data_IF_548948242295
#
_entry.id   IF_548948242295
#
_cell.length_a   1.000
_cell.length_b   1.000
_cell.length_c   1.000
_cell.angle_alpha   90.00
_cell.angle_beta   90.00
_cell.angle_gamma   90.00
#
_symmetry.space_group_name_H-M   'P 1'
#
loop_
_entity.id
_entity.type
_entity.pdbx_description
1 polymer ?
#
# COMPACT_ATOMS: atom_id res chain seq x y z
N UNK A 1 7.92 3.76 -42.73
CA UNK A 1 7.45 4.33 -41.55
C UNK A 1 7.98 3.36 -40.50
N UNK A 2 9.51 3.57 -40.17
CA UNK A 2 9.49 3.10 -38.62
C UNK A 2 8.81 3.09 -37.63
N UNK A 3 8.47 1.96 -36.92
CA UNK A 3 7.99 1.44 -36.04
C UNK A 3 9.03 2.77 -34.80
N UNK A 4 8.70 3.33 -34.49
CA UNK A 4 9.45 4.23 -33.00
C UNK A 4 8.97 3.27 -31.91
N UNK A 5 9.96 2.23 -31.42
CA UNK A 5 9.33 1.99 -30.53
C UNK A 5 9.12 2.69 -29.27
N UNK A 6 8.23 2.45 -28.34
CA UNK A 6 7.52 3.43 -27.61
C UNK A 6 8.99 3.22 -26.81
N UNK A 7 9.96 4.12 -26.29
CA UNK A 7 10.69 3.31 -25.55
C UNK A 7 10.70 2.58 -24.04
N UNK A 8 10.96 1.83 -23.78
CA UNK A 8 10.90 1.38 -22.00
C UNK A 8 10.98 2.26 -21.09
N UNK A 9 12.05 3.51 -21.27
CA UNK A 9 12.60 4.67 -20.79
C UNK A 9 10.97 5.90 -20.40
N UNK A 10 10.35 5.46 -21.69
CA UNK A 10 8.64 6.67 -20.98
C UNK A 10 8.01 6.03 -20.67
N UNK A 11 8.04 4.80 -20.28
CA UNK A 11 6.82 4.12 -19.69
C UNK A 11 7.47 4.03 -18.16
N UNK A 12 8.73 3.87 -17.60
CA UNK A 12 9.19 4.07 -16.60
C UNK A 12 8.84 5.43 -15.95
N UNK A 13 9.11 6.56 -16.74
CA UNK A 13 9.23 7.82 -16.18
C UNK A 13 7.59 8.17 -15.84
N UNK A 14 6.69 7.70 -16.95
CA UNK A 14 5.28 7.73 -17.08
C UNK A 14 4.71 7.41 -15.45
N UNK A 15 4.87 5.83 -15.26
CA UNK A 15 4.76 5.48 -13.83
C UNK A 15 5.20 6.16 -12.43
N UNK A 16 6.16 6.59 -12.65
CA UNK A 16 6.60 7.40 -11.71
C UNK A 16 5.89 8.89 -11.44
N UNK A 17 5.45 9.39 -11.95
CA UNK A 17 4.59 10.21 -12.33
C UNK A 17 3.50 10.21 -11.72
N UNK A 18 2.81 9.02 -11.67
CA UNK A 18 1.54 8.45 -11.66
C UNK A 18 1.51 8.83 -10.38
N UNK A 19 2.77 7.87 -9.87
CA UNK A 19 2.71 7.12 -8.47
C UNK A 19 3.13 8.06 -7.51
N UNK A 20 3.51 9.30 -8.10
CA UNK A 20 3.73 10.91 -7.05
C UNK A 20 2.53 11.32 -7.38
N UNK A 21 1.54 11.32 -8.28
CA UNK A 21 0.26 12.25 -8.23
C UNK A 21 -0.82 11.12 -7.11
N UNK A 22 -0.75 10.00 -7.18
CA UNK A 22 -1.19 9.38 -6.55
C UNK A 22 -0.49 9.21 -5.09
N UNK A 23 0.60 9.39 -4.73
CA UNK A 23 1.32 9.97 -3.81
C UNK A 23 0.50 11.62 -2.85
N UNK A 24 0.04 12.17 -3.70
CA UNK A 24 -0.28 13.94 -3.23
C UNK A 24 -1.69 13.94 -3.32
N UNK A 25 -2.40 12.56 -3.70
CA UNK A 25 -3.93 12.18 -3.81
C UNK A 25 -4.04 11.94 -1.95
N UNK A 26 -3.21 11.01 -1.79
CA UNK A 26 -3.51 10.15 -0.49
C UNK A 26 -2.70 11.40 0.61
N UNK A 27 -1.78 12.24 0.18
CA UNK A 27 -1.41 13.08 1.09
C UNK A 27 -2.84 14.19 1.81
N UNK A 28 -3.38 14.33 0.71
CA UNK A 28 -4.61 15.68 0.92
C UNK A 28 -6.07 15.16 1.16
N UNK A 29 -5.63 14.00 0.65
CA UNK A 29 -7.28 13.12 1.75
C UNK A 29 -7.48 13.93 2.72
N UNK A 30 -9.11 13.93 3.30
CA UNK A 30 -9.28 14.18 4.28
C UNK A 30 -8.74 13.12 5.20
N UNK A 31 -8.63 14.13 6.68
CA UNK A 31 -8.06 13.18 7.85
C UNK A 31 -8.85 13.59 9.12
N UNK A 32 -9.55 12.62 10.02
CA UNK A 32 -10.44 13.18 10.94
C UNK A 32 -9.48 13.96 12.04
N UNK A 33 -10.28 15.14 12.68
CA UNK A 33 -9.58 16.44 13.25
C UNK A 33 -8.43 16.60 12.56
N UNK A 34 -7.90 16.68 11.28
CA UNK A 34 -6.85 17.15 10.12
C UNK A 34 -5.65 16.74 11.39
N UNK A 35 -5.85 15.96 11.38
CA UNK A 35 -3.92 14.93 12.28
C UNK A 35 -3.67 13.80 11.11
N UNK A 36 -2.62 14.03 10.58
CA UNK A 36 -2.18 13.53 9.60
C UNK A 36 -1.26 12.16 10.20
N UNK A 37 -1.93 11.35 10.12
CA UNK A 37 -0.80 10.11 10.36
C UNK A 37 -0.53 9.36 9.56
N UNK A 38 -0.89 9.38 8.03
CA UNK A 38 -0.67 8.35 7.05
C UNK A 38 0.72 8.39 6.75
N UNK A 39 1.40 7.76 6.25
CA UNK A 39 2.65 7.68 5.71
C UNK A 39 2.52 6.81 4.16
N UNK A 40 3.69 7.57 3.57
CA UNK A 40 3.53 6.91 1.89
C UNK A 40 4.59 6.91 1.20
N UNK A 41 5.16 5.95 0.78
CA UNK A 41 6.42 5.67 0.28
C UNK A 41 6.23 4.89 -1.13
N UNK A 42 6.92 5.64 -2.25
CA UNK A 42 7.05 4.49 -3.90
C UNK A 42 8.04 3.89 -3.57
N UNK A 43 8.12 2.80 -4.31
CA UNK A 43 9.40 2.29 -4.67
C UNK A 43 9.19 1.68 -6.16
N UNK A 44 10.46 1.20 -6.19
CA UNK A 44 10.97 0.92 -8.21
C UNK A 44 11.80 0.09 -8.22
N UNK A 45 11.68 -0.67 -9.23
CA UNK A 45 13.28 -1.56 -9.09
C UNK A 45 13.39 -2.45 -8.50
N UNK A 46 15.02 -2.80 -8.00
CA UNK A 46 15.34 -3.37 -7.21
C UNK A 46 14.31 -3.48 -6.06
N UNK A 47 14.00 -2.81 -5.01
CA UNK A 47 13.05 -2.83 -4.05
C UNK A 47 11.60 -3.60 -4.47
N UNK A 48 11.43 -3.53 -5.52
CA UNK A 48 9.54 -4.25 -6.19
C UNK A 48 10.01 -5.90 -6.42
N UNK A 49 11.99 -6.00 -6.71
CA UNK A 49 11.89 -7.00 -7.05
C UNK A 49 12.34 -7.92 -5.51
N UNK A 50 13.01 -7.72 -4.48
CA UNK A 50 12.90 -7.76 -3.31
C UNK A 50 11.73 -8.15 -2.43
N UNK A 51 10.81 -7.11 -2.50
CA UNK A 51 9.25 -7.30 -1.59
C UNK A 51 8.83 -8.74 -2.30
N UNK A 52 8.83 -8.49 -3.81
CA UNK A 52 8.13 -9.74 -4.53
C UNK A 52 8.95 -11.51 -3.96
N UNK A 53 10.44 -11.08 -3.82
CA UNK A 53 10.49 -12.75 -3.56
C UNK A 53 10.76 -12.81 -1.95
N UNK A 54 10.45 -11.68 -1.18
CA UNK A 54 10.52 -12.06 0.31
C UNK A 54 9.05 -11.92 0.52
N UNK A 55 7.96 -11.59 -0.53
CA UNK A 55 6.57 -12.22 -0.13
C UNK A 55 5.96 -13.61 -0.58
N UNK A 56 6.94 -14.28 -1.24
CA UNK A 56 6.76 -15.71 -1.84
C UNK A 56 7.44 -16.67 -0.45
N UNK A 57 8.73 -16.26 -0.35
CA UNK A 57 9.30 -16.45 1.14
C UNK A 57 9.00 -16.50 2.22
N UNK A 58 7.72 -15.82 2.68
CA UNK A 58 7.35 -15.37 3.48
C UNK A 58 5.65 -16.42 3.82
N UNK A 59 5.56 -16.60 2.62
CA UNK A 59 4.26 -17.12 2.08
C UNK A 59 4.68 -18.65 2.73
N UNK A 60 5.77 -19.24 2.19
CA UNK A 60 5.52 -20.30 2.42
C UNK A 60 6.24 -20.93 3.74
N UNK A 61 7.15 -20.12 4.70
CA UNK A 61 8.04 -19.80 5.76
C UNK A 61 6.40 -19.99 6.59
N UNK A 62 5.47 -19.60 6.35
CA UNK A 62 4.14 -19.24 7.33
C UNK A 62 3.11 -20.19 7.07
N UNK A 63 2.94 -20.82 5.76
CA UNK A 63 2.42 -21.40 5.72
C UNK A 63 0.88 -20.63 5.32
N UNK A 64 1.23 -19.25 5.04
CA UNK A 64 0.26 -18.14 4.36
C UNK A 64 -0.08 -18.75 2.69
N UNK A 65 -1.12 -18.67 2.82
CA UNK A 65 -1.93 -18.50 1.25
C UNK A 65 -2.12 -17.86 0.21
N UNK A 66 -1.40 -17.72 -1.52
CA UNK A 66 -1.71 -16.93 -1.83
C UNK A 66 -0.88 -15.53 -1.95
N UNK A 67 -0.10 -15.65 -0.76
CA UNK A 67 1.70 -14.55 -0.89
C UNK A 67 2.18 -15.00 -2.34
N UNK A 68 2.58 -16.27 -2.67
CA UNK A 68 3.05 -17.10 -4.26
C UNK A 68 2.63 -16.06 -4.98
N UNK A 69 1.24 -16.03 -5.50
CA UNK A 69 0.51 -15.18 -6.34
C UNK A 69 0.63 -13.75 -6.39
N UNK A 70 0.40 -13.29 -4.68
CA UNK A 70 0.23 -11.85 -4.97
C UNK A 70 1.78 -11.19 -5.68
N UNK A 71 2.96 -12.07 -4.81
CA UNK A 71 4.47 -11.95 -4.85
C UNK A 71 5.03 -11.98 -6.63
N UNK A 72 4.09 -12.78 -7.46
CA UNK A 72 4.19 -12.85 -8.84
C UNK A 72 3.99 -11.81 -9.33
N UNK A 73 2.83 -11.46 -8.97
CA UNK A 73 1.86 -9.93 -9.31
C UNK A 73 2.83 -8.50 -9.05
N UNK A 74 3.59 -8.89 -7.89
CA UNK A 74 4.23 -7.96 -7.40
C UNK A 74 5.69 -7.71 -8.47
N UNK A 75 6.12 -8.85 -8.66
CA UNK A 75 7.33 -8.64 -9.14
C UNK A 75 7.34 -8.61 -10.47
N UNK A 76 6.10 -8.72 -11.25
CA UNK A 76 5.64 -8.08 -12.86
C UNK A 76 5.22 -6.59 -12.80
N UNK A 77 5.02 -5.75 -11.11
CA UNK A 77 4.77 -4.72 -11.41
C UNK A 77 6.23 -3.42 -11.73
N UNK A 78 5.54 -2.36 -12.61
CA UNK A 78 6.65 -1.19 -12.29
C UNK A 78 6.88 -0.56 -11.55
N UNK A 79 5.78 -0.23 -9.84
CA UNK A 79 6.29 0.45 -8.75
C UNK A 79 5.26 -0.14 -8.23
N UNK A 80 5.54 0.20 -6.85
CA UNK A 80 4.61 -0.20 -5.55
C UNK A 80 4.40 0.68 -4.72
N UNK A 81 2.77 1.58 -4.70
CA UNK A 81 2.75 3.09 -3.39
C UNK A 81 2.14 1.78 -2.52
N UNK A 82 3.54 2.09 -1.47
CA UNK A 82 3.10 1.65 0.04
C UNK A 82 2.16 2.86 0.45
N UNK A 83 1.33 2.78 1.12
CA UNK A 83 0.31 3.49 2.28
C UNK A 83 0.03 3.19 4.09
N UNK A 84 0.26 3.58 4.60
CA UNK A 84 0.60 2.76 6.14
C UNK A 84 0.20 4.06 7.17
N UNK A 85 -0.01 3.70 8.51
CA UNK A 85 -0.26 4.20 9.76
C UNK A 85 0.90 4.34 10.41
N UNK A 86 1.56 5.38 10.71
CA UNK A 86 2.54 5.33 12.09
C UNK A 86 2.14 6.11 13.05
N UNK A 87 2.70 6.07 14.49
CA UNK A 87 2.52 6.24 15.86
C UNK A 87 0.57 6.91 15.86
N UNK A 88 -0.18 6.25 15.19
CA UNK A 88 -1.81 6.75 15.08
C UNK A 88 -2.24 6.85 16.43
N UNK A 89 -2.53 8.11 16.99
CA UNK A 89 -3.34 8.47 18.29
C UNK A 89 -4.46 7.92 18.00
N UNK A 90 -5.28 7.50 19.17
CA UNK A 90 -6.78 8.01 18.62
C UNK A 90 -7.46 9.07 19.27
N UNK A 91 -9.03 8.91 18.19
CA UNK A 91 -9.78 10.14 17.76
C UNK A 91 -9.97 10.80 19.19
N UNK A 92 -10.39 10.10 20.34
CA UNK A 92 -10.40 10.46 21.83
C UNK A 92 -12.14 10.45 22.05
N UNK A 93 -13.13 9.97 20.67
CA UNK A 93 -14.42 9.88 20.67
C UNK A 93 -14.96 8.70 21.69
N UNK A 94 -14.07 8.11 22.23
CA UNK A 94 -14.60 6.87 23.58
C UNK A 94 -15.86 5.91 22.59
N UNK A 95 -16.32 5.67 21.20
CA UNK A 95 -16.93 5.16 20.41
C UNK A 95 -16.81 3.81 20.42
N UNK A 96 -16.06 2.98 20.86
CA UNK A 96 -16.41 1.41 21.19
C UNK A 96 -15.70 0.60 19.66
N UNK A 97 -15.80 1.77 18.48
CA UNK A 97 -15.74 1.06 17.38
C UNK A 97 -14.20 0.37 16.72
N UNK A 98 -13.07 0.26 18.29
CA UNK A 98 -12.07 -0.34 17.68
C UNK A 98 -11.76 -1.89 18.63
N UNK A 99 -13.07 -1.83 19.45
CA UNK A 99 -13.24 -3.11 20.71
C UNK A 99 -12.98 -2.16 22.53
N UNK A 100 -12.71 -1.02 22.85
CA UNK A 100 -12.31 -0.36 23.53
C UNK A 100 -13.38 0.19 23.76
N UNK A 101 -14.42 0.49 24.92
CA UNK A 101 -15.04 2.01 25.71
C UNK A 101 -14.32 3.15 25.62
N UNK A 102 -13.63 3.10 26.33
CA UNK A 102 -12.57 4.15 26.53
C UNK A 102 -11.20 3.89 25.54
N UNK A 103 -11.21 5.21 25.08
CA UNK A 103 -9.97 5.56 23.61
C UNK A 103 -8.15 5.24 24.74
N UNK A 104 -8.51 5.87 26.34
CA UNK A 104 -6.99 5.47 26.90
C UNK A 104 -7.04 4.37 27.18
N UNK A 105 -7.67 3.38 27.54
CA UNK A 105 -7.61 1.66 27.45
C UNK A 105 -7.04 1.08 26.54
N UNK A 106 -6.54 1.90 24.98
CA UNK A 106 -6.42 1.19 23.53
C UNK A 106 -5.11 0.79 23.52
N UNK A 107 -4.46 -0.07 24.40
CA UNK A 107 -2.66 -0.30 23.99
C UNK A 107 -2.71 -1.13 22.50
N UNK A 108 -1.44 0.05 21.89
CA UNK A 108 -1.36 -0.82 20.74
C UNK A 108 0.11 -1.66 21.12
N UNK A 109 -0.04 -3.30 20.43
CA UNK A 109 1.09 -4.76 20.70
C UNK A 109 1.72 -4.87 19.13
N UNK A 110 3.05 -5.13 19.16
CA UNK A 110 3.09 -5.57 18.61
C UNK A 110 2.78 -7.30 17.82
N UNK A 111 1.95 -7.04 16.72
CA UNK A 111 1.15 -8.22 15.92
C UNK A 111 2.58 -9.03 14.71
N UNK A 112 1.86 -10.00 14.45
CA UNK A 112 2.12 -11.30 13.54
C UNK A 112 2.87 -10.31 12.25
N UNK A 113 1.95 -9.52 11.98
CA UNK A 113 1.78 -8.50 10.48
C UNK A 113 2.07 -6.89 10.71
N UNK A 114 0.95 -6.86 11.34
CA UNK A 114 0.94 -5.64 12.17
C UNK A 114 0.46 -5.33 13.24
N UNK A 115 0.88 -3.73 13.47
CA UNK A 115 1.18 -3.41 15.36
C UNK A 115 -1.06 -3.03 15.55
N UNK A 116 -1.00 -3.27 16.77
CA UNK A 116 -2.51 -2.84 17.35
C UNK A 116 -3.01 -3.60 18.16
N UNK A 117 -4.55 -2.96 18.52
CA UNK A 117 -5.29 -2.51 17.61
C UNK A 117 -5.56 -1.18 17.58
N UNK A 118 -5.51 -0.49 15.74
CA UNK A 118 -5.44 0.69 15.82
C UNK A 118 -7.18 1.30 16.16
N UNK A 119 -6.63 2.91 16.00
CA UNK A 119 -7.90 3.43 15.99
C UNK A 119 -9.09 3.28 15.04
N UNK A 120 -10.09 2.80 14.51
CA UNK A 120 -11.04 3.01 13.67
C UNK A 120 -11.28 3.54 12.48
N UNK A 121 -11.16 5.05 13.71
CA UNK A 121 -11.47 6.11 12.69
C UNK A 121 -9.72 6.58 11.84
N UNK A 122 -9.12 6.09 12.79
CA UNK A 122 -7.17 6.57 11.74
C UNK A 122 -7.40 5.00 10.28
N UNK A 123 -7.78 3.94 10.40
CA UNK A 123 -7.96 3.12 9.51
C UNK A 123 -8.75 3.54 8.58
N UNK A 124 -9.93 4.11 8.74
CA UNK A 124 -10.61 5.16 7.66
C UNK A 124 -9.75 6.09 6.85
N UNK A 125 -9.23 7.05 7.91
CA UNK A 125 -8.33 8.05 7.36
C UNK A 125 -7.19 7.74 6.44
N UNK A 126 -6.77 6.60 6.72
CA UNK A 126 -5.91 5.43 5.46
C UNK A 126 -6.56 5.02 4.74
N UNK A 127 -7.81 4.08 5.00
CA UNK A 127 -8.75 4.08 3.71
C UNK A 127 -8.96 4.87 2.70
N UNK A 128 -9.47 6.37 3.20
CA UNK A 128 -9.64 7.02 2.44
C UNK A 128 -8.40 7.88 1.67
N UNK A 129 -7.54 7.40 2.25
CA UNK A 129 -6.33 8.09 1.41
C UNK A 129 -5.45 6.98 0.39
N UNK A 130 -6.23 5.97 0.80
CA UNK A 130 -5.93 4.36 -0.03
C UNK A 130 -6.92 4.49 -1.75
N UNK A 131 -7.85 4.94 -1.11
CA UNK A 131 -8.92 5.28 -2.05
C UNK A 131 -8.49 6.45 -3.30
N UNK A 132 -8.38 7.67 -2.71
CA UNK A 132 -7.54 9.01 -3.34
C UNK A 132 -6.86 8.56 -4.11
N UNK A 133 -5.77 8.35 -3.90
CA UNK A 133 -4.78 7.28 -4.38
C UNK A 133 -4.73 6.90 -5.46
N UNK A 134 -6.02 5.12 -5.45
CA UNK A 134 -6.07 4.23 -6.85
C UNK A 134 -7.33 4.92 -7.17
N UNK A 135 -8.10 6.59 -7.22
CA UNK A 135 -8.69 6.60 -7.89
C UNK A 135 -7.29 7.12 -9.08
N UNK A 136 -7.37 8.44 -8.41
CA UNK A 136 -5.65 8.89 -9.34
C UNK A 136 -5.42 7.85 -10.31
N UNK A 137 -4.43 6.75 -9.67
CA UNK A 137 -4.27 5.60 -10.83
C UNK A 137 -5.32 5.40 -12.05
N UNK A 138 -6.47 5.06 -11.54
CA UNK A 138 -7.67 4.45 -12.52
C UNK A 138 -7.84 5.60 -13.44
N UNK A 139 -7.70 7.26 -12.76
CA UNK A 139 -8.29 8.40 -14.01
C UNK A 139 -6.70 8.32 -15.03
N UNK A 140 -5.64 7.75 -14.63
CA UNK A 140 -4.65 8.04 -15.69
C UNK A 140 -4.36 6.25 -16.49
N UNK A 141 -5.36 5.40 -15.92
CA UNK A 141 -5.78 4.36 -17.01
C UNK A 141 -4.41 3.31 -16.13
N UNK A 142 -3.96 3.65 -15.00
CA UNK A 142 -2.76 2.85 -14.43
C UNK A 142 -3.47 1.59 -13.88
N UNK A 143 -3.30 0.00 -14.35
CA UNK A 143 -3.96 -0.96 -13.34
C UNK A 143 -3.15 -1.50 -11.67
N UNK A 144 -3.95 -1.35 -10.95
CA UNK A 144 -3.31 -1.62 -9.40
C UNK A 144 -4.38 -2.83 -9.25
N UNK A 145 -3.57 -2.79 -7.65
CA UNK A 145 -4.16 -3.52 -7.33
C UNK A 145 -4.19 -3.13 -5.44
N UNK A 146 -4.91 -3.17 -4.64
CA UNK A 146 -4.87 -3.01 -3.21
C UNK A 146 -4.56 -4.30 -2.58
N UNK A 147 -3.31 -4.67 -2.04
CA UNK A 147 -2.95 -6.13 -1.11
C UNK A 147 -2.16 -5.63 -0.27
N UNK A 148 -2.94 -6.33 0.94
CA UNK A 148 -2.62 -6.34 2.26
C UNK A 148 -1.31 -7.38 2.40
N UNK A 149 -1.10 -8.05 1.58
CA UNK A 149 -0.21 -9.17 1.03
C UNK A 149 1.72 -8.10 1.01
N UNK A 150 1.34 -7.37 0.24
CA UNK A 150 2.61 -6.57 -0.17
C UNK A 150 2.89 -5.40 0.67
N UNK A 151 1.83 -4.82 1.74
CA UNK A 151 1.68 -4.13 2.88
C UNK A 151 2.65 -4.43 3.97
N UNK A 152 1.78 -6.00 4.29
CA UNK A 152 2.74 -6.63 5.53
C UNK A 152 4.02 -7.15 5.31
N UNK A 153 4.64 -7.74 4.43
CA UNK A 153 5.69 -7.88 4.10
C UNK A 153 7.00 -6.95 3.69
N UNK A 154 6.27 -5.64 3.19
CA UNK A 154 7.02 -4.37 2.90
C UNK A 154 7.64 -3.71 4.47
N UNK A 155 6.45 -3.75 5.31
CA UNK A 155 6.79 -3.41 6.99
C UNK A 155 7.89 -4.66 7.30
N UNK A 156 7.23 -5.74 7.25
CA UNK A 156 8.56 -6.84 7.47
C UNK A 156 9.53 -7.15 7.58
N UNK A 157 10.14 -6.18 6.18
CA UNK A 157 11.34 -6.05 5.58
C UNK A 157 12.29 -4.58 5.78
N UNK A 158 11.20 -3.91 6.31
CA UNK A 158 11.64 -2.51 6.40
C UNK A 158 11.77 -1.40 5.32
N UNK A 159 10.74 -1.83 4.62
CA UNK A 159 10.71 -0.69 3.04
C UNK A 159 9.97 0.46 3.75
N UNK A 160 8.90 0.21 4.57
CA UNK A 160 8.30 0.81 5.47
C UNK A 160 8.11 1.04 6.68
N UNK A 161 8.72 2.50 7.36
CA UNK A 161 8.11 2.43 9.09
C UNK A 161 6.91 2.99 9.20
N UNK A 162 6.49 2.29 9.47
CA UNK A 162 4.78 2.27 9.87
C UNK A 162 4.44 0.86 10.84
N UNK A 163 3.04 1.19 11.37
CA UNK A 163 2.74 0.05 12.30
C UNK A 163 1.53 -0.38 11.60
N UNK A 164 0.50 -0.13 10.88
CA UNK A 164 0.02 -0.85 9.49
C UNK A 164 0.15 -0.13 8.58
N UNK A 165 0.09 -0.98 6.92
CA UNK A 165 0.47 -0.96 5.61
C UNK A 165 -0.47 -1.74 5.01
N UNK A 166 -0.67 -0.41 3.45
CA UNK A 166 -1.36 -2.00 2.77
C UNK A 166 0.02 -1.02 1.24
N UNK A 167 0.04 -1.83 0.36
CA UNK A 167 0.69 -2.11 -0.94
C UNK A 167 -0.27 -1.72 -1.97
N UNK A 168 0.25 -1.31 -3.18
CA UNK A 168 -0.70 -0.90 -3.68
C UNK A 168 0.39 -1.29 -5.42
N UNK A 169 0.68 -2.38 -5.82
CA UNK A 169 1.64 -2.24 -6.91
C UNK A 169 0.40 -1.62 -8.44
N UNK A 170 1.61 -1.43 -9.14
CA UNK A 170 1.22 -0.26 -10.32
C UNK A 170 1.92 -1.18 -11.45
N UNK A 171 1.28 -1.45 -12.73
CA UNK A 171 1.03 -1.81 -14.10
C UNK A 171 1.27 -0.77 -15.31
N UNK A 172 1.58 -0.71 -16.19
CA UNK A 172 1.27 -0.15 -17.50
C UNK A 172 1.26 -1.33 -18.58
N UNK A 173 0.16 -2.64 -18.89
CA UNK A 173 0.33 -3.69 -19.96
C UNK A 173 -1.14 -3.19 -20.21
N UNK A 174 -0.90 -4.09 -21.63
CA UNK A 174 -2.25 -4.32 -22.28
C UNK A 174 -2.98 -5.36 -22.17
N UNK A 175 -3.08 -6.12 -20.74
CA UNK A 175 -3.43 -7.00 -20.25
C UNK A 175 -3.51 -6.58 -18.60
N UNK A 176 -4.48 -6.66 -17.66
CA UNK A 176 -4.48 -6.73 -16.12
C UNK A 176 -3.71 -7.65 -16.40
N UNK A 177 -2.80 -8.05 -14.84
CA UNK A 177 -2.17 -8.73 -14.47
C UNK A 177 -2.41 -9.01 -13.32
N UNK A 178 -3.16 -8.14 -12.29
CA UNK A 178 -3.66 -8.18 -10.88
C UNK A 178 -4.89 -9.53 -10.61
N UNK A 179 -5.93 -9.65 -11.52
CA UNK A 179 -6.95 -9.47 -11.66
C UNK A 179 -7.37 -11.35 -12.45
N UNK A 180 -6.37 -11.45 -13.66
CA UNK A 180 -6.31 -12.64 -14.53
C UNK A 180 -6.20 -13.75 -13.43
N UNK A 181 -7.19 -15.14 -13.58
CA UNK A 181 -7.43 -15.98 -12.91
C UNK A 181 -7.49 -17.12 -13.55
#
# INVERSE_FOLDING_TARGET
MSNQNLSEFDIQEAIKDVTNLMGVAARTAPKSAGKDFVVVKAIYGEDVIKLAKEMVSYGGDMGKKNFDRDGANVKNSLAVLLIGLKNAQSLGLNCGACGYDQCSARISHKGSEFDGPQCAFRLLDMGIAIGSAVKTAGIMNVDNRIMYRAGAVAKKIGLIDADFVMGIPLSITGKSIYFDR
#
